data_IF_341230470239
#
_entry.id   IF_341230470239
#
_cell.length_a   1.000
_cell.length_b   1.000
_cell.length_c   1.000
_cell.angle_alpha   90.00
_cell.angle_beta   90.00
_cell.angle_gamma   90.00
#
_symmetry.space_group_name_H-M   'P 1'
#
loop_
_entity.id
_entity.type
_entity.pdbx_description
1 polymer ?
#
# COMPACT_ATOMS: atom_id res chain seq x y z
N UNK A 1 -14.99 11.38 3.16
CA UNK A 1 -14.13 11.37 1.79
C UNK A 1 -12.52 10.66 2.47
N UNK A 2 -12.19 11.49 3.71
CA UNK A 2 -10.68 10.82 3.96
C UNK A 2 -10.63 9.62 4.29
N UNK A 3 -11.59 8.56 4.73
CA UNK A 3 -11.65 7.22 5.19
C UNK A 3 -11.85 6.62 3.89
N UNK A 4 -12.22 7.01 2.86
CA UNK A 4 -12.21 6.17 1.23
C UNK A 4 -10.83 6.19 0.76
N UNK A 5 -10.13 7.32 0.92
CA UNK A 5 -8.53 8.34 0.51
C UNK A 5 -8.22 7.29 1.08
N UNK A 6 -8.09 7.08 2.51
CA UNK A 6 -6.98 6.23 3.07
C UNK A 6 -6.93 4.53 3.05
N UNK A 7 -8.56 4.27 2.61
CA UNK A 7 -8.81 3.14 2.22
C UNK A 7 -7.77 2.30 1.32
N UNK A 8 -7.90 3.48 0.22
CA UNK A 8 -7.04 2.90 -1.29
C UNK A 8 -5.87 3.00 -1.10
N UNK A 9 -5.68 4.18 -0.12
CA UNK A 9 -4.00 4.29 0.44
C UNK A 9 -3.31 2.90 0.68
N UNK A 10 -4.20 2.48 1.72
CA UNK A 10 -3.91 1.53 2.55
C UNK A 10 -3.77 0.03 1.65
N UNK A 11 -4.62 -0.19 0.75
CA UNK A 11 -4.49 -1.26 -0.29
C UNK A 11 -3.54 -1.46 -1.30
N UNK A 12 -3.20 0.12 -1.95
CA UNK A 12 -2.29 0.09 -2.61
C UNK A 12 -0.99 0.11 -2.47
N UNK A 13 -0.22 0.13 -0.82
CA UNK A 13 0.63 0.05 -0.16
C UNK A 13 0.55 -1.38 0.02
N UNK A 14 -0.54 -2.03 0.35
CA UNK A 14 -0.34 -3.13 0.83
C UNK A 14 0.28 -4.58 -0.20
N UNK A 15 -0.51 -3.85 -1.37
CA UNK A 15 -0.09 -4.93 -2.68
C UNK A 15 1.26 -4.69 -3.54
N UNK A 16 1.64 -3.45 -2.90
CA UNK A 16 2.78 -2.89 -3.63
C UNK A 16 4.49 -3.56 -2.63
N UNK A 17 3.70 -4.03 -1.82
CA UNK A 17 4.65 -4.79 -0.70
C UNK A 17 4.76 -5.79 -1.11
N UNK A 18 3.56 -7.04 -1.77
CA UNK A 18 3.67 -8.02 -2.10
C UNK A 18 4.17 -8.15 -3.18
N UNK A 19 4.24 -6.92 -4.45
CA UNK A 19 4.95 -7.28 -5.58
C UNK A 19 6.73 -7.23 -5.04
N UNK A 20 6.77 -6.07 -4.21
CA UNK A 20 8.43 -6.12 -3.80
C UNK A 20 8.72 -7.42 -3.19
N UNK A 21 8.45 -8.19 -2.54
CA UNK A 21 8.95 -9.34 -1.89
C UNK A 21 8.46 -10.20 -2.83
N UNK A 22 7.59 -10.59 -3.68
CA UNK A 22 7.81 -11.18 -4.69
C UNK A 22 9.00 -11.56 -5.81
N UNK A 23 8.76 -10.16 -5.89
CA UNK A 23 10.13 -9.55 -7.28
C UNK A 23 11.44 -10.24 -6.61
N UNK A 24 12.01 -10.44 -5.36
CA UNK A 24 13.03 -10.88 -4.89
C UNK A 24 12.70 -12.36 -4.72
N UNK A 25 11.74 -12.88 -4.08
CA UNK A 25 11.41 -13.99 -3.78
C UNK A 25 11.18 -14.98 -5.23
N UNK A 26 11.64 -14.57 -6.67
CA UNK A 26 11.76 -14.86 -7.50
C UNK A 26 13.14 -14.46 -8.18
N UNK A 27 13.86 -13.89 -7.79
CA UNK A 27 15.19 -13.71 -8.09
C UNK A 27 15.72 -11.96 -8.66
N UNK A 28 14.89 -11.12 -9.01
CA UNK A 28 14.78 -9.50 -9.29
C UNK A 28 15.00 -9.44 -8.13
N UNK A 29 15.58 -7.83 -8.43
CA UNK A 29 16.08 -6.92 -7.87
C UNK A 29 14.78 -5.62 -7.24
N UNK A 30 14.18 -5.66 -6.39
CA UNK A 30 13.33 -4.90 -6.14
C UNK A 30 13.77 -3.69 -6.33
N UNK A 31 14.98 -3.30 -6.26
CA UNK A 31 14.93 -1.90 -6.87
C UNK A 31 14.22 -1.31 -8.64
N UNK A 32 15.14 -2.55 -9.13
CA UNK A 32 14.11 -2.41 -10.54
C UNK A 32 12.71 -2.29 -10.66
N UNK A 33 12.28 -3.13 -9.65
CA UNK A 33 11.05 -3.21 -9.58
C UNK A 33 9.83 -1.64 -9.23
N UNK A 34 11.05 -0.94 -8.49
CA UNK A 34 10.66 0.43 -7.91
C UNK A 34 11.15 1.55 -9.65
N UNK A 35 12.11 1.16 -10.08
CA UNK A 35 12.32 1.95 -11.46
C UNK A 35 10.53 1.46 -12.17
N UNK A 36 10.59 0.48 -12.31
CA UNK A 36 9.74 0.28 -13.68
C UNK A 36 8.24 0.22 -13.64
N UNK A 37 7.91 0.24 -12.12
CA UNK A 37 6.74 0.82 -11.46
C UNK A 37 6.67 2.59 -11.62
N UNK A 38 7.70 3.36 -11.61
CA UNK A 38 7.67 4.32 -11.50
C UNK A 38 7.66 5.43 -12.93
N UNK A 39 8.43 4.19 -14.48
CA UNK A 39 7.72 5.05 -15.61
C UNK A 39 6.55 4.17 -16.11
N UNK A 40 5.74 3.28 -15.34
CA UNK A 40 4.50 2.91 -16.05
C UNK A 40 3.28 3.47 -15.74
N UNK A 41 2.16 3.47 -16.16
CA UNK A 41 0.62 3.74 -15.65
C UNK A 41 0.52 3.40 -14.69
N UNK A 42 1.02 3.22 -13.11
CA UNK A 42 0.63 2.96 -11.95
C UNK A 42 1.61 3.74 -11.11
N UNK A 43 2.34 4.46 -11.71
CA UNK A 43 2.98 5.49 -10.97
C UNK A 43 2.63 6.32 -9.85
N UNK A 44 3.22 6.36 -8.72
CA UNK A 44 1.96 6.74 -7.90
C UNK A 44 3.16 7.40 -6.89
N UNK A 45 3.67 9.06 -6.74
CA UNK A 45 5.03 9.54 -5.85
C UNK A 45 5.00 8.93 -4.44
N UNK A 46 3.79 8.29 -3.89
CA UNK A 46 3.77 7.24 -2.75
C UNK A 46 4.68 6.37 -2.75
N UNK A 47 4.91 5.21 -3.85
CA UNK A 47 6.34 4.67 -4.54
C UNK A 47 7.50 4.83 -4.35
N UNK A 48 7.48 6.05 -5.04
CA UNK A 48 8.80 6.35 -5.22
C UNK A 48 9.18 7.27 -4.00
N UNK A 49 8.47 7.87 -3.38
CA UNK A 49 8.80 8.14 -1.73
C UNK A 49 9.06 7.00 -1.10
N UNK A 50 8.51 5.85 -0.81
CA UNK A 50 8.58 4.72 -0.12
C UNK A 50 9.18 3.51 -0.36
N UNK A 51 8.98 3.01 -1.61
CA UNK A 51 10.15 2.27 -2.31
C UNK A 51 11.62 1.83 -1.78
N UNK A 52 12.09 3.24 -2.05
CA UNK A 52 13.40 2.72 -1.43
C UNK A 52 14.09 2.82 -0.27
N UNK A 53 13.20 3.00 0.58
CA UNK A 53 13.52 2.90 2.27
C UNK A 53 12.21 1.35 2.12
N UNK A 54 11.02 0.88 1.95
CA UNK A 54 10.96 -0.52 2.28
C UNK A 54 12.00 -1.51 1.25
N UNK A 55 12.91 -1.32 -0.08
CA UNK A 55 13.78 -2.35 -0.03
C UNK A 55 14.76 -2.60 0.69
N UNK A 56 15.36 -0.98 1.97
CA UNK A 56 16.25 -1.18 2.59
C UNK A 56 15.57 -1.37 4.07
N UNK A 57 14.26 -2.29 4.27
CA UNK A 57 13.78 -2.48 5.46
C UNK A 57 13.43 -1.38 6.00
N UNK A 58 14.10 0.15 5.67
CA UNK A 58 14.22 1.20 6.41
C UNK A 58 12.53 1.90 6.97
N UNK A 59 12.22 2.33 8.00
CA UNK A 59 10.57 3.04 8.20
C UNK A 59 10.49 3.75 8.72
N UNK A 60 11.19 5.14 8.29
CA UNK A 60 10.95 6.57 9.16
C UNK A 60 9.49 7.13 9.09
N UNK A 61 9.52 7.27 9.93
CA UNK A 61 8.05 7.44 10.09
C UNK A 61 7.19 8.92 9.94
N UNK A 62 6.57 9.07 9.08
CA UNK A 62 5.81 10.12 8.32
C UNK A 62 4.05 9.91 8.65
N UNK A 63 3.76 8.62 8.11
CA UNK A 63 2.14 8.20 8.89
C UNK A 63 2.50 6.97 9.59
N UNK A 64 2.57 6.82 10.96
CA UNK A 64 2.52 5.81 11.91
C UNK A 64 1.40 4.52 11.24
N UNK A 65 2.10 3.45 11.02
CA UNK A 65 0.99 2.40 10.78
C UNK A 65 0.00 2.09 11.79
N UNK A 66 0.31 2.36 12.97
CA UNK A 66 -1.30 2.25 13.90
C UNK A 66 -2.20 3.37 13.27
N UNK A 67 -1.82 4.52 12.75
CA UNK A 67 -2.74 5.45 12.06
C UNK A 67 -3.48 4.99 11.19
N UNK A 68 -2.86 4.40 9.93
CA UNK A 68 -2.98 3.46 8.81
C UNK A 68 -4.17 2.35 9.05
N UNK A 69 -3.91 1.55 10.11
CA UNK A 69 -4.37 0.40 10.53
C UNK A 69 -5.94 0.97 10.87
N UNK A 70 -5.70 2.03 12.27
CA UNK A 70 -7.45 2.26 12.81
C UNK A 70 -8.40 3.00 11.39
N UNK A 71 -7.50 3.85 10.33
CA UNK A 71 -8.26 3.95 9.44
C UNK A 71 -8.56 2.87 8.31
N UNK A 72 -8.06 2.04 7.81
CA UNK A 72 -8.40 1.00 7.49
C UNK A 72 -10.24 0.13 8.32
N UNK A 73 -9.98 0.20 9.20
CA UNK A 73 -11.12 -0.08 10.41
C UNK A 73 -12.19 0.64 10.27
N UNK A 74 -12.04 2.03 10.35
CA UNK A 74 -12.97 2.61 9.81
C UNK A 74 -13.65 3.07 8.47
N UNK A 75 -12.62 2.96 7.88
CA UNK A 75 -13.31 2.74 6.35
C UNK A 75 -13.97 1.54 6.34
N UNK A 76 -13.65 0.49 6.46
CA UNK A 76 -14.44 -1.30 6.51
C UNK A 76 -15.48 -0.73 7.41
N UNK A 77 -15.67 -0.51 8.70
CA UNK A 77 -17.05 0.30 9.35
C UNK A 77 -17.99 0.81 8.93
N UNK A 78 -17.28 2.08 8.10
CA UNK A 78 -18.55 2.42 7.02
C UNK A 78 -18.63 1.77 6.19
N UNK A 79 -17.95 1.30 4.45
CA UNK A 79 -18.44 0.15 4.42
C UNK A 79 -19.72 -0.81 4.78
N UNK A 80 -19.39 -1.72 5.54
CA UNK A 80 -20.68 -2.40 6.74
C UNK A 80 -21.41 -1.23 6.72
N UNK A 81 -21.84 -0.46 7.38
CA UNK A 81 -22.99 0.20 7.38
C UNK A 81 -23.55 0.99 6.34
N UNK A 82 -23.14 0.80 5.14
CA UNK A 82 -23.86 0.74 3.56
C UNK A 82 -24.02 -0.44 3.03
N UNK A 83 -23.90 -1.64 3.40
CA UNK A 83 -23.70 -3.01 2.85
C UNK A 83 -23.03 -3.24 1.81
N UNK A 84 -21.83 -2.46 1.64
CA UNK A 84 -20.72 -2.38 0.28
C UNK A 84 -19.55 -2.94 0.39
N UNK A 85 -19.64 -4.32 0.32
CA UNK A 85 -18.04 -5.69 -0.27
C UNK A 85 -17.46 -4.55 -0.33
N UNK A 86 -15.87 -4.88 0.37
CA UNK A 86 -14.83 -4.44 0.30
C UNK A 86 -13.86 -5.04 0.35
N UNK A 87 -13.68 -6.37 -0.25
CA UNK A 87 -12.86 -7.67 -0.42
C UNK A 87 -11.87 -7.31 0.16
N UNK A 88 -11.25 -6.47 -1.26
CA UNK A 88 -9.72 -6.05 -1.64
C UNK A 88 -8.85 -5.13 -0.14
N UNK A 89 -9.85 -4.35 0.42
CA UNK A 89 -9.11 -3.98 1.96
C UNK A 89 -9.78 -4.70 3.24
N UNK A 90 -10.61 -5.78 3.04
CA UNK A 90 -10.56 -6.68 3.96
C UNK A 90 -9.63 -8.33 4.06
N UNK A 91 -8.49 -8.00 3.36
CA UNK A 91 -7.39 -8.56 2.96
C UNK A 91 -7.05 -8.72 4.26
N UNK A 92 -6.69 -9.57 5.40
CA UNK A 92 -6.11 -9.73 6.89
C UNK A 92 -4.45 -10.62 6.38
#
# INVERSE_FOLDING_TARGET
>A
MKLIVNMIMGSMMATFSEGLLLSEKVGLDPNVLVEVVSLGAISAPMYSLKGPSMVKSLYPTAFPLKHQQKDMRLALGLAESVSQPTHCSSCK
#
